data_IF_862474818865
#
_entry.id   IF_862474818865
#
_cell.length_a   1.000
_cell.length_b   1.000
_cell.length_c   1.000
_cell.angle_alpha   90.00
_cell.angle_beta   90.00
_cell.angle_gamma   90.00
#
_symmetry.space_group_name_H-M   'P 1'
#
loop_
_entity.id
_entity.type
_entity.pdbx_description
1 polymer ?
#
# COMPACT_ATOMS: atom_id res chain seq x y z
N UNK A 1 27.67 -9.02 -11.61
CA UNK A 1 27.65 -7.14 -11.81
C UNK A 1 25.96 -7.13 -11.81
N UNK A 2 25.69 -6.56 -10.64
CA UNK A 2 24.21 -6.56 -9.91
C UNK A 2 23.24 -6.13 -11.06
N UNK A 3 22.61 -7.09 -11.68
CA UNK A 3 21.64 -6.27 -12.56
C UNK A 3 20.88 -5.53 -12.27
N UNK A 4 20.82 -4.53 -13.34
CA UNK A 4 19.66 -3.35 -12.86
C UNK A 4 18.42 -3.63 -12.75
N UNK A 5 17.52 -3.29 -11.59
CA UNK A 5 16.31 -3.93 -11.25
C UNK A 5 15.33 -3.16 -12.32
N UNK A 6 14.69 -3.60 -13.30
CA UNK A 6 14.24 -3.22 -14.73
C UNK A 6 12.38 -2.53 -14.07
N UNK A 7 12.50 -2.03 -12.89
CA UNK A 7 11.19 -2.05 -12.70
C UNK A 7 11.21 -0.99 -11.50
N UNK A 8 10.29 -0.35 -11.18
CA UNK A 8 9.97 0.50 -10.04
C UNK A 8 9.16 -0.02 -8.65
N UNK A 9 10.01 -0.08 -7.72
CA UNK A 9 9.79 -0.93 -6.74
C UNK A 9 8.05 -0.18 -6.09
N UNK A 10 8.47 1.16 -5.79
CA UNK A 10 7.23 1.44 -5.29
C UNK A 10 5.68 1.60 -6.08
N UNK A 11 6.33 1.72 -7.56
CA UNK A 11 5.03 1.30 -8.52
C UNK A 11 4.32 -0.57 -8.11
N UNK A 12 5.36 -1.08 -8.17
CA UNK A 12 4.95 -2.84 -7.51
C UNK A 12 4.69 -2.57 -6.57
N UNK A 13 4.75 -2.20 -5.63
CA UNK A 13 4.38 -1.80 -4.35
C UNK A 13 2.78 -1.79 -4.26
N UNK A 14 3.12 -0.53 -4.92
CA UNK A 14 1.12 0.08 -5.30
C UNK A 14 0.18 -0.76 -5.63
N UNK A 15 0.65 -1.28 -6.49
CA UNK A 15 -0.11 -2.46 -7.89
C UNK A 15 -0.09 -3.64 -6.52
N UNK A 16 0.63 -4.54 -5.66
CA UNK A 16 0.61 -4.94 -4.73
C UNK A 16 -0.60 -4.95 -3.59
N UNK A 17 -0.24 -3.15 -3.36
CA UNK A 17 -1.61 -3.04 -2.33
C UNK A 17 -2.79 -3.24 -3.20
N UNK A 18 -2.94 -2.55 -4.40
CA UNK A 18 -4.76 -2.91 -5.12
C UNK A 18 -4.87 -4.18 -5.10
N UNK A 19 -4.21 -5.00 -5.33
CA UNK A 19 -4.72 -6.32 -5.99
C UNK A 19 -4.59 -6.98 -4.71
N UNK A 20 -4.06 -7.14 -3.78
CA UNK A 20 -4.39 -7.78 -2.35
C UNK A 20 -5.29 -7.30 -1.49
N UNK A 21 -5.80 -6.14 -1.55
CA UNK A 21 -7.40 -5.12 -1.03
C UNK A 21 -7.80 -5.88 -1.96
N UNK A 22 -8.12 -5.79 -3.64
CA UNK A 22 -9.86 -6.49 -4.02
C UNK A 22 -9.42 -7.83 -3.78
N UNK A 23 -8.01 -8.84 -3.81
CA UNK A 23 -8.76 -10.25 -4.03
C UNK A 23 -8.17 -11.00 -2.78
N UNK A 24 -7.87 -9.94 -1.81
CA UNK A 24 -7.60 -10.60 -0.46
C UNK A 24 -6.07 -11.68 -0.35
N UNK A 25 -5.01 -11.54 0.46
CA UNK A 25 -3.60 -12.38 0.95
C UNK A 25 -4.14 -14.05 0.18
N UNK A 26 -5.31 -14.72 0.65
CA UNK A 26 -5.44 -16.13 0.16
C UNK A 26 -6.07 -16.40 -1.15
N UNK A 27 -6.83 -15.25 -1.63
CA UNK A 27 -7.48 -15.25 -3.20
C UNK A 27 -6.31 -14.48 -4.23
N UNK A 28 -5.16 -14.26 -4.06
CA UNK A 28 -4.53 -13.57 -5.13
C UNK A 28 -3.48 -15.18 -5.51
N UNK A 29 -3.04 -15.45 -5.94
CA UNK A 29 -2.08 -16.81 -6.54
C UNK A 29 -0.49 -15.79 -6.93
N UNK A 30 0.28 -16.59 -7.20
CA UNK A 30 1.34 -16.36 -7.84
C UNK A 30 1.38 -15.97 -9.43
N UNK A 31 0.29 -16.28 -10.36
CA UNK A 31 0.41 -15.92 -11.42
C UNK A 31 -0.37 -14.20 -11.53
N UNK A 32 -1.60 -14.17 -10.59
CA UNK A 32 -2.22 -13.02 -10.87
C UNK A 32 -1.06 -11.77 -10.25
N UNK A 33 -0.23 -12.47 -9.53
CA UNK A 33 0.82 -11.30 -8.69
C UNK A 33 1.95 -10.92 -10.10
N UNK A 34 1.93 -11.67 -11.21
CA UNK A 34 2.97 -11.84 -11.94
C UNK A 34 2.20 -10.94 -13.43
N UNK A 35 0.65 -11.13 -13.62
CA UNK A 35 0.00 -10.51 -14.30
C UNK A 35 -0.52 -9.25 -13.96
N UNK A 36 -0.75 -9.00 -12.60
CA UNK A 36 -1.02 -7.73 -11.79
C UNK A 36 -0.24 -6.48 -11.81
N UNK A 37 1.23 -7.45 -11.67
CA UNK A 37 2.33 -6.27 -11.15
C UNK A 37 3.67 -5.89 -12.17
N UNK A 38 3.33 -6.42 -13.47
CA UNK A 38 3.86 -6.17 -14.35
C UNK A 38 5.18 -6.14 -15.04
N UNK A 39 5.87 -7.15 -13.95
CA UNK A 39 7.33 -8.23 -14.12
C UNK A 39 7.28 -9.28 -13.92
N UNK A 40 8.25 -10.09 -14.31
CA UNK A 40 8.70 -11.37 -14.39
C UNK A 40 8.92 -12.05 -13.15
N UNK A 41 8.50 -13.18 -13.55
CA UNK A 41 8.14 -14.21 -12.27
C UNK A 41 9.90 -14.26 -11.69
N UNK A 42 10.10 -14.47 -12.36
CA UNK A 42 11.71 -14.38 -11.51
C UNK A 42 12.25 -13.13 -10.82
N UNK A 43 11.95 -11.93 -11.28
CA UNK A 43 12.29 -10.60 -10.58
C UNK A 43 11.44 -10.16 -9.23
N UNK A 44 10.26 -11.23 -9.23
CA UNK A 44 9.67 -11.43 -8.34
C UNK A 44 9.87 -11.93 -6.99
N UNK A 45 10.56 -13.41 -7.47
CA UNK A 45 11.14 -14.03 -6.28
C UNK A 45 12.44 -13.57 -6.10
N UNK A 46 13.48 -12.72 -7.09
CA UNK A 46 14.40 -12.37 -6.64
C UNK A 46 14.50 -11.08 -5.68
N UNK A 47 13.15 -10.49 -5.72
CA UNK A 47 13.04 -9.06 -5.05
C UNK A 47 12.54 -9.38 -3.65
N UNK A 48 11.37 -10.33 -3.81
CA UNK A 48 10.11 -10.58 -2.56
C UNK A 48 10.35 -12.09 -2.27
N UNK A 49 11.00 -13.01 -2.94
CA UNK A 49 11.84 -14.38 -2.28
C UNK A 49 9.92 -15.13 -2.35
N UNK A 50 8.68 -14.45 -1.88
CA UNK A 50 7.59 -15.40 -1.27
C UNK A 50 6.48 -13.92 -1.98
N UNK A 51 5.44 -14.85 -2.18
CA UNK A 51 4.16 -13.57 -1.66
C UNK A 51 4.00 -12.97 -0.32
N UNK A 52 4.31 -13.51 0.88
CA UNK A 52 4.22 -13.74 1.71
C UNK A 52 5.33 -12.09 2.24
N UNK A 53 6.10 -12.28 1.70
CA UNK A 53 7.15 -11.06 2.18
C UNK A 53 6.32 -9.85 1.54
N UNK A 54 6.42 -10.17 0.02
CA UNK A 54 5.44 -9.13 -0.66
C UNK A 54 4.14 -7.93 -0.25
N UNK A 55 3.65 -9.34 0.07
CA UNK A 55 2.28 -8.52 1.33
C UNK A 55 2.92 -7.71 2.39
N UNK A 56 4.04 -8.26 3.18
CA UNK A 56 4.70 -7.61 4.42
C UNK A 56 4.66 -5.81 3.95
N UNK A 57 5.81 -6.30 2.71
CA UNK A 57 6.02 -4.96 2.20
C UNK A 57 5.38 -3.73 1.82
N UNK A 58 4.21 -4.98 1.06
CA UNK A 58 2.67 -4.08 0.68
C UNK A 58 2.17 -3.15 1.67
N UNK A 59 2.07 -4.06 2.96
CA UNK A 59 1.42 -3.16 4.10
C UNK A 59 2.39 -2.06 4.89
N UNK A 60 3.29 -2.43 5.09
CA UNK A 60 4.16 -1.27 5.58
C UNK A 60 4.30 -0.22 4.87
N UNK A 61 4.30 -0.08 2.87
CA UNK A 61 4.09 0.91 2.42
C UNK A 61 3.00 1.47 2.54
N UNK A 62 2.07 0.61 2.47
CA UNK A 62 0.56 1.25 3.00
C UNK A 62 0.93 2.01 4.74
N UNK A 63 1.21 1.94 5.32
CA UNK A 63 1.17 2.52 6.82
C UNK A 63 1.98 3.44 6.50
N UNK A 64 3.11 3.56 6.00
CA UNK A 64 4.10 4.05 6.19
C UNK A 64 3.55 5.67 4.75
N UNK A 65 3.00 5.32 3.75
CA UNK A 65 2.05 6.36 3.54
C UNK A 65 0.79 7.37 4.37
N UNK A 66 0.07 6.60 4.89
CA UNK A 66 -0.58 7.22 5.68
C UNK A 66 -0.30 7.60 6.87
N UNK A 67 1.35 7.43 7.89
CA UNK A 67 1.80 7.89 8.87
C UNK A 67 2.17 9.07 8.62
N UNK A 68 2.82 9.05 7.33
CA UNK A 68 3.29 10.34 6.61
C UNK A 68 2.35 11.28 6.71
N UNK A 69 0.72 11.17 6.13
CA UNK A 69 0.01 12.47 6.12
C UNK A 69 -0.53 13.04 7.69
N UNK A 70 -0.23 11.71 8.27
CA UNK A 70 -0.89 11.86 9.65
C UNK A 70 -0.21 12.98 10.46
N UNK A 71 1.29 12.39 10.03
CA UNK A 71 2.21 13.54 10.88
C UNK A 71 2.35 14.82 10.39
N UNK A 72 2.37 15.01 9.41
CA UNK A 72 2.19 16.54 8.95
C UNK A 72 1.11 17.09 9.43
N UNK A 73 -0.33 16.28 9.98
CA UNK A 73 -1.84 17.31 10.76
C UNK A 73 -1.18 17.21 11.54
N UNK A 74 -0.28 16.20 12.91
CA UNK A 74 0.23 16.67 14.25
C UNK A 74 1.47 17.78 14.16
N UNK A 75 2.12 17.98 13.30
CA UNK A 75 3.25 19.01 13.34
C UNK A 75 2.77 20.72 13.19
N UNK A 76 1.49 20.15 12.76
CA UNK A 76 1.07 21.85 12.98
C UNK A 76 0.55 22.29 14.04
N UNK A 77 0.83 23.53 14.26
CA UNK A 77 0.21 24.44 15.30
C UNK A 77 -1.51 24.13 15.95
N UNK A 78 -1.71 23.90 16.74
CA UNK A 78 -2.95 23.64 17.27
C UNK A 78 -3.42 22.69 18.60
N UNK A 79 -5.21 23.23 18.40
CA UNK A 79 -5.19 22.98 19.86
C UNK A 79 -5.99 20.91 19.51
N UNK A 80 -5.43 20.30 20.59
CA UNK A 80 -5.51 18.80 20.51
C UNK A 80 -6.71 18.20 19.72
N UNK A 81 -7.54 19.04 20.16
CA UNK A 81 -9.17 18.98 19.64
C UNK A 81 -9.29 19.21 17.66
N UNK A 82 -8.29 20.25 17.51
CA UNK A 82 -8.51 20.73 15.88
C UNK A 82 -7.52 19.98 15.06
N UNK A 83 -6.24 19.39 16.14
CA UNK A 83 -5.74 18.05 15.01
C UNK A 83 -6.44 16.79 15.58
N UNK A 84 -7.53 16.40 16.25
CA UNK A 84 -8.70 14.97 15.88
C UNK A 84 -9.65 15.74 15.06
N UNK A 85 -9.87 17.35 14.95
CA UNK A 85 -11.22 17.11 13.86
C UNK A 85 -10.39 16.83 12.37
N UNK A 86 -9.02 17.24 12.18
CA UNK A 86 -8.38 17.35 10.94
C UNK A 86 -7.75 16.17 10.48
N UNK A 87 -7.47 15.24 11.60
CA UNK A 87 -7.32 13.98 11.62
C UNK A 87 -9.07 13.16 10.63
N UNK A 88 -10.09 13.15 11.30
CA UNK A 88 -11.30 12.75 10.88
C UNK A 88 -11.59 13.19 9.08
N UNK A 89 -11.53 14.58 9.27
CA UNK A 89 -11.77 15.19 8.11
C UNK A 89 -10.49 14.37 6.95
N UNK A 90 -9.72 14.16 6.99
CA UNK A 90 -8.73 13.32 6.34
C UNK A 90 -9.18 12.36 5.78
N UNK A 91 -9.44 11.25 7.05
CA UNK A 91 -10.12 10.13 6.54
C UNK A 91 -11.47 9.92 6.38
N UNK A 92 -12.04 10.94 6.56
CA UNK A 92 -13.48 10.82 5.92
C UNK A 92 -13.63 11.39 4.40
N UNK A 93 -12.53 12.46 4.11
CA UNK A 93 -12.32 12.43 3.38
C UNK A 93 -11.56 11.43 1.80
N UNK A 94 -11.24 10.65 2.08
CA UNK A 94 -10.11 9.29 1.60
C UNK A 94 -11.60 8.76 1.61
N UNK A 95 -12.43 7.84 2.79
CA UNK A 95 -13.80 6.61 2.59
C UNK A 95 -14.39 7.66 1.63
N UNK A 96 -15.11 9.04 1.78
CA UNK A 96 -16.01 9.51 0.35
C UNK A 96 -15.68 9.43 -1.07
N UNK A 97 -14.14 9.31 -1.14
CA UNK A 97 -13.36 9.35 -2.32
C UNK A 97 -13.36 7.76 -2.96
N UNK A 98 -13.12 6.63 -1.97
CA UNK A 98 -13.33 5.80 -2.24
C UNK A 98 -14.43 4.88 -2.90
N UNK A 99 -14.32 5.24 -4.13
CA UNK A 99 -15.84 4.93 -5.24
C UNK A 99 -15.86 2.86 -4.95
N UNK A 100 -14.75 2.22 -4.77
CA UNK A 100 -14.35 0.83 -4.35
C UNK A 100 -14.92 0.50 -3.05
N UNK A 101 -15.26 0.91 -2.32
CA UNK A 101 -14.99 0.45 -0.72
C UNK A 101 -14.85 -0.38 -0.10
N UNK A 102 -13.41 -0.12 -0.37
CA UNK A 102 -12.38 -0.88 -0.13
C UNK A 102 -12.17 -1.45 1.29
N UNK A 103 -12.74 -0.40 2.26
CA UNK A 103 -12.68 -0.86 3.60
C UNK A 103 -10.94 0.12 4.16
N UNK A 104 -10.64 -0.62 4.78
CA UNK A 104 -9.10 -0.10 5.29
C UNK A 104 -8.06 -1.63 4.84
N UNK A 105 -6.73 -1.41 4.34
CA UNK A 105 -6.09 -2.37 3.70
C UNK A 105 -5.77 -3.08 4.98
N UNK A 106 -5.72 -2.94 6.25
CA UNK A 106 -5.29 -3.52 7.48
C UNK A 106 -6.11 -4.52 8.18
N UNK A 107 -7.58 -4.42 7.53
CA UNK A 107 -8.76 -5.16 8.10
C UNK A 107 -9.19 -6.13 7.53
#
# INVERSE_FOLDING_TARGET
>A
MARTKDFDENEVLAKAIQLFWYKGYNGTSMQDLVDGLGISRSSLYDTYTDKHTLFVKALESYQHAGTARIQEILDQPGSARDTIKKLLELTTGDLLKDKQQKGCFMV
#
